data_IF_110606568905
#
_entry.id   IF_110606568905
#
_cell.length_a   1.000
_cell.length_b   1.000
_cell.length_c   1.000
_cell.angle_alpha   90.00
_cell.angle_beta   90.00
_cell.angle_gamma   90.00
#
_symmetry.space_group_name_H-M   'P 1'
#
loop_
_entity.id
_entity.type
_entity.pdbx_description
1 polymer ?
#
# COMPACT_ATOMS: atom_id res chain seq x y z
N UNK A 1 17.26 21.72 -12.11
CA UNK A 1 16.34 21.51 -10.16
C UNK A 1 17.51 21.06 -9.74
N UNK A 2 18.03 19.49 -9.51
CA UNK A 2 18.87 19.36 -7.76
C UNK A 2 20.46 19.80 -8.72
N UNK A 3 20.83 19.96 -10.16
CA UNK A 3 22.24 20.32 -9.95
C UNK A 3 22.54 21.78 -9.62
N UNK A 4 21.41 22.69 -9.49
CA UNK A 4 21.51 24.06 -9.34
C UNK A 4 20.95 24.27 -7.95
N UNK A 5 20.40 23.38 -7.07
CA UNK A 5 20.62 23.12 -6.02
C UNK A 5 22.09 23.04 -4.79
N UNK A 6 22.47 22.15 -5.69
CA UNK A 6 23.77 21.31 -5.24
C UNK A 6 25.14 22.09 -5.33
N UNK A 7 24.51 23.06 -6.43
CA UNK A 7 25.81 24.40 -6.59
C UNK A 7 25.48 25.50 -5.77
N UNK A 8 24.12 25.38 -4.59
CA UNK A 8 23.63 27.02 -3.80
C UNK A 8 24.02 26.53 -2.39
N UNK A 9 23.85 25.21 -1.93
CA UNK A 9 23.71 24.91 -0.40
C UNK A 9 24.77 23.10 -0.48
N UNK A 10 25.43 23.18 0.86
CA UNK A 10 26.13 21.76 0.99
C UNK A 10 25.24 20.66 1.55
N UNK A 11 25.60 20.10 0.99
CA UNK A 11 24.46 18.60 1.75
C UNK A 11 24.74 17.28 0.57
N UNK A 12 24.13 15.99 0.28
CA UNK A 12 24.12 15.63 -0.51
C UNK A 12 22.81 15.27 -1.46
N UNK A 13 23.02 15.59 -2.71
CA UNK A 13 21.97 15.57 -3.54
C UNK A 13 22.21 14.01 -4.60
N UNK A 14 20.65 14.06 -5.01
CA UNK A 14 20.72 12.80 -5.85
C UNK A 14 19.29 12.98 -6.68
N UNK A 15 19.19 12.71 -7.78
CA UNK A 15 18.27 12.79 -9.02
C UNK A 15 18.10 11.02 -8.85
N UNK A 16 16.60 10.84 -8.22
CA UNK A 16 15.93 9.50 -8.07
C UNK A 16 14.30 9.85 -8.06
N UNK A 17 13.87 8.60 -8.96
CA UNK A 17 12.16 8.72 -8.73
C UNK A 17 12.33 8.35 -7.08
N UNK A 18 11.46 9.13 -6.59
CA UNK A 18 10.84 9.04 -4.80
C UNK A 18 10.72 7.46 -4.82
N UNK A 19 9.61 7.01 -6.09
CA UNK A 19 9.24 5.75 -5.92
C UNK A 19 9.86 4.29 -5.73
N UNK A 20 11.10 4.57 -6.23
CA UNK A 20 12.54 3.39 -6.65
C UNK A 20 12.97 4.06 -5.33
N UNK A 21 13.51 4.88 -4.47
CA UNK A 21 14.11 5.40 -3.77
C UNK A 21 14.21 4.38 -2.35
N UNK A 22 15.19 3.98 -2.19
CA UNK A 22 15.60 3.53 -0.57
C UNK A 22 16.53 3.73 0.15
N UNK A 23 16.61 4.39 1.50
CA UNK A 23 17.70 5.06 2.18
C UNK A 23 18.24 3.62 3.02
N UNK A 24 19.87 3.60 2.62
CA UNK A 24 20.75 2.88 3.33
C UNK A 24 20.51 3.39 5.44
N UNK A 25 19.86 3.74 5.20
CA UNK A 25 19.65 4.41 7.11
C UNK A 25 18.09 4.76 7.20
N UNK A 26 18.18 5.50 8.34
CA UNK A 26 16.43 6.20 9.14
C UNK A 26 16.77 7.25 9.09
N UNK A 27 16.00 8.41 8.84
CA UNK A 27 16.04 9.69 9.12
C UNK A 27 15.60 10.19 9.84
N UNK A 28 15.72 11.31 10.80
CA UNK A 28 15.04 12.10 11.89
C UNK A 28 13.97 13.17 11.48
N UNK A 29 14.40 13.28 9.96
CA UNK A 29 13.09 14.23 9.33
C UNK A 29 12.98 13.93 7.98
N UNK A 30 11.78 13.89 7.23
CA UNK A 30 11.15 13.95 5.91
C UNK A 30 10.52 14.87 5.29
N UNK A 31 11.13 16.06 4.90
CA UNK A 31 10.25 17.05 4.34
C UNK A 31 10.14 16.52 2.41
N UNK A 32 8.63 16.72 2.19
CA UNK A 32 7.97 16.52 1.33
C UNK A 32 7.25 17.44 0.73
N UNK A 33 7.93 18.56 0.19
CA UNK A 33 7.03 19.67 0.26
C UNK A 33 6.84 20.19 -1.87
N UNK A 34 5.63 19.85 -1.61
CA UNK A 34 5.07 20.29 -3.52
C UNK A 34 5.18 19.52 -4.04
N UNK A 35 5.61 17.73 -3.72
CA UNK A 35 6.16 17.02 -4.60
C UNK A 35 5.66 15.58 -4.88
N UNK A 36 4.37 15.43 -4.54
CA UNK A 36 3.94 14.96 -4.61
C UNK A 36 2.49 15.10 -5.64
N UNK A 37 2.19 15.85 -6.61
CA UNK A 37 1.15 16.24 -7.70
C UNK A 37 0.98 15.27 -8.79
N UNK A 38 2.33 15.09 -9.25
CA UNK A 38 2.08 13.95 -10.21
C UNK A 38 2.02 12.43 -10.07
N UNK A 39 1.79 12.30 -8.49
CA UNK A 39 1.25 10.91 -8.75
C UNK A 39 -0.18 10.62 -8.24
N UNK A 40 -0.51 9.39 -8.54
CA UNK A 40 -2.03 8.48 -8.83
C UNK A 40 -2.25 8.59 -7.30
N UNK A 41 -3.57 8.44 -6.48
CA UNK A 41 -3.79 8.53 -5.02
C UNK A 41 -3.81 7.35 -4.38
N UNK A 42 -3.06 5.79 -5.03
CA UNK A 42 -2.19 5.13 -4.51
C UNK A 42 -1.33 4.84 -4.49
N UNK A 43 -0.31 5.78 -5.70
CA UNK A 43 0.79 6.20 -5.56
C UNK A 43 1.89 7.04 -4.13
N UNK A 44 0.30 8.20 -4.14
CA UNK A 44 0.42 9.41 -2.67
C UNK A 44 0.38 8.42 -1.58
N UNK A 45 -0.90 7.81 -1.28
CA UNK A 45 -0.48 6.56 0.17
C UNK A 45 0.50 5.82 0.12
N UNK A 46 1.21 5.43 -0.95
CA UNK A 46 2.07 4.26 -0.72
C UNK A 46 3.44 5.04 -0.43
N UNK A 47 3.44 6.41 -1.13
CA UNK A 47 4.96 7.20 -0.69
C UNK A 47 4.33 7.70 0.87
N UNK A 48 3.39 8.12 1.47
CA UNK A 48 3.16 7.97 3.01
C UNK A 48 3.72 6.95 3.55
N UNK A 49 3.51 5.78 2.95
CA UNK A 49 3.73 4.41 3.68
C UNK A 49 5.64 4.54 3.67
N UNK A 50 6.27 4.56 2.47
CA UNK A 50 7.46 4.89 2.68
C UNK A 50 8.18 6.09 3.11
N UNK A 51 7.75 7.27 3.55
CA UNK A 51 8.15 8.41 4.54
C UNK A 51 8.18 8.01 6.06
N UNK A 52 6.98 6.76 6.53
CA UNK A 52 6.87 6.04 7.70
C UNK A 52 8.25 5.34 7.74
N UNK A 53 8.68 4.63 6.58
CA UNK A 53 9.66 3.32 6.85
C UNK A 53 11.09 4.07 7.31
N UNK A 54 11.46 5.19 5.88
CA UNK A 54 12.38 6.07 6.44
C UNK A 54 12.79 7.20 7.34
N UNK A 55 11.59 7.04 8.36
CA UNK A 55 11.58 7.61 9.67
C UNK A 55 11.82 6.70 10.61
N UNK A 56 12.78 6.84 11.78
CA UNK A 56 12.79 6.69 13.19
C UNK A 56 11.71 6.72 14.05
N UNK A 57 11.62 6.05 15.06
CA UNK A 57 10.16 6.82 16.11
C UNK A 57 10.82 7.20 16.44
N UNK A 58 9.34 8.60 16.23
CA UNK A 58 9.23 9.60 16.91
C UNK A 58 10.05 10.62 16.04
N UNK A 59 10.42 10.44 15.20
CA UNK A 59 11.24 11.36 13.78
C UNK A 59 10.05 12.37 13.00
N UNK A 60 10.25 12.94 12.05
CA UNK A 60 8.94 14.06 12.14
C UNK A 60 8.83 13.86 10.07
N UNK A 61 7.92 14.10 10.04
CA UNK A 61 7.23 14.11 8.59
C UNK A 61 6.27 15.54 8.66
N UNK A 62 7.38 16.48 7.46
CA UNK A 62 7.05 17.70 6.84
C UNK A 62 6.16 17.42 5.39
N UNK A 63 5.15 17.33 5.14
CA UNK A 63 4.16 17.98 3.83
C UNK A 63 3.36 18.88 3.72
N UNK A 64 3.83 19.65 2.53
CA UNK A 64 3.53 20.60 1.79
C UNK A 64 2.57 20.18 0.99
N UNK A 65 0.98 20.56 0.12
CA UNK A 65 0.53 19.97 -0.20
C UNK A 65 -0.59 21.00 -0.74
N UNK A 66 -1.38 21.09 -1.78
CA UNK A 66 -2.59 22.31 -1.98
C UNK A 66 -3.99 21.35 -1.78
N UNK A 67 -4.51 21.76 -0.57
CA UNK A 67 -5.70 20.98 -0.50
C UNK A 67 -7.17 21.08 -1.74
N UNK A 68 -7.50 20.34 -1.54
CA UNK A 68 -8.77 20.32 -2.67
C UNK A 68 -10.03 21.36 -2.27
N UNK A 69 -9.95 21.98 -1.23
CA UNK A 69 -10.82 22.76 -0.90
C UNK A 69 -10.47 24.05 -0.76
N UNK A 70 -9.35 24.13 -1.27
CA UNK A 70 -8.98 25.67 -1.68
C UNK A 70 -8.71 25.68 -3.50
N UNK A 71 -9.10 24.59 -4.26
CA UNK A 71 -9.27 24.74 -5.26
C UNK A 71 -10.11 26.20 -5.79
N UNK A 72 -9.54 26.87 -7.29
CA UNK A 72 -10.46 27.97 -7.40
C UNK A 72 -11.17 27.18 -8.18
N UNK A 73 -12.74 28.34 -8.49
CA UNK A 73 -13.48 27.68 -9.19
C UNK A 73 -12.91 26.76 -11.04
N UNK A 74 -13.32 25.33 -11.58
CA UNK A 74 -12.54 25.36 -12.31
C UNK A 74 -13.51 23.80 -12.62
N UNK A 75 -12.47 22.89 -14.09
CA UNK A 75 -13.35 21.64 -14.06
C UNK A 75 -12.92 20.72 -13.75
N UNK A 76 -13.08 20.06 -12.59
CA UNK A 76 -12.89 19.02 -11.42
C UNK A 76 -13.63 17.77 -11.19
N UNK A 77 -13.50 16.74 -11.12
CA UNK A 77 -14.10 15.52 -11.20
C UNK A 77 -13.95 14.92 -9.47
N UNK A 78 -14.91 14.79 -8.41
CA UNK A 78 -14.61 14.39 -7.83
C UNK A 78 -14.84 12.20 -7.67
N UNK A 79 -13.46 12.03 -7.22
CA UNK A 79 -13.57 10.53 -7.38
C UNK A 79 -13.64 9.77 -6.18
N UNK A 80 -15.08 9.02 -5.71
CA UNK A 80 -15.12 8.67 -4.17
C UNK A 80 -14.15 7.50 -3.98
N UNK A 81 -13.85 7.08 -4.64
CA UNK A 81 -12.71 5.47 -4.24
C UNK A 81 -11.40 6.55 -3.36
N UNK A 82 -10.81 7.54 -3.60
CA UNK A 82 -9.96 7.73 -2.94
C UNK A 82 -10.60 8.98 -2.04
N UNK A 83 -12.05 9.55 -2.22
CA UNK A 83 -12.52 10.55 -1.55
C UNK A 83 -11.42 11.83 -1.26
N UNK A 84 -10.72 11.92 -2.83
CA UNK A 84 -10.28 13.35 -3.64
C UNK A 84 -10.84 13.91 -4.85
N UNK A 85 -10.43 15.08 -4.82
CA UNK A 85 -10.43 15.98 -6.08
C UNK A 85 -9.58 15.62 -7.91
N UNK A 86 -10.14 15.53 -8.72
CA UNK A 86 -8.87 15.22 -10.18
C UNK A 86 -9.33 16.40 -10.96
N UNK A 87 -8.22 16.53 -11.14
CA UNK A 87 -8.39 17.80 -12.52
C UNK A 87 -7.22 16.95 -13.63
N UNK A 88 -7.65 16.98 -14.84
CA UNK A 88 -7.61 16.52 -16.21
C UNK A 88 -6.88 18.15 -17.02
N UNK A 89 -5.64 17.86 -17.24
CA UNK A 89 -5.34 18.31 -18.47
C UNK A 89 -4.62 20.01 -18.61
N UNK A 90 -4.36 19.92 -16.98
CA UNK A 90 -3.68 21.32 -16.57
C UNK A 90 -1.89 21.26 -16.74
N UNK A 91 -1.56 22.14 -17.71
CA UNK A 91 -0.14 22.15 -17.72
C UNK A 91 0.83 22.21 -16.81
N UNK A 92 1.94 21.97 -16.72
CA UNK A 92 2.96 21.67 -15.66
C UNK A 92 3.80 22.63 -16.16
N UNK A 93 3.93 24.02 -15.50
CA UNK A 93 5.31 24.68 -16.06
C UNK A 93 5.22 25.24 -16.86
N UNK A 94 3.95 25.47 -17.77
CA UNK A 94 3.25 26.06 -18.88
C UNK A 94 3.87 25.35 -20.41
N UNK A 95 4.05 23.80 -19.56
CA UNK A 95 4.16 22.86 -20.85
C UNK A 95 3.11 22.07 -20.50
N UNK A 96 2.06 21.75 -22.43
CA UNK A 96 1.42 20.83 -22.12
C UNK A 96 1.92 19.65 -22.80
N UNK A 97 1.74 18.49 -21.98
CA UNK A 97 2.42 17.25 -22.60
C UNK A 97 1.21 16.99 -23.26
N UNK A 98 1.33 16.04 -24.53
CA UNK A 98 0.64 15.17 -25.10
C UNK A 98 -0.19 13.94 -24.61
N UNK A 99 0.59 13.61 -23.40
CA UNK A 99 -0.15 12.54 -22.16
C UNK A 99 -1.22 13.57 -21.15
N UNK A 100 -2.28 12.92 -21.17
CA UNK A 100 -3.29 13.28 -20.05
C UNK A 100 -3.06 13.40 -18.87
N UNK A 101 -2.04 14.19 -18.27
CA UNK A 101 -1.82 14.55 -17.42
C UNK A 101 -2.64 15.09 -16.34
N UNK A 102 -2.94 13.87 -14.97
CA UNK A 102 -4.10 14.17 -14.07
C UNK A 102 -3.18 14.53 -13.28
N UNK A 103 -4.31 15.86 -11.86
CA UNK A 103 -3.83 15.96 -10.89
C UNK A 103 -4.68 15.09 -9.75
N UNK A 104 -4.32 15.30 -8.41
CA UNK A 104 -4.81 14.70 -7.33
C UNK A 104 -5.14 15.76 -6.20
N UNK A 105 -5.99 15.93 -5.90
CA UNK A 105 -5.95 16.69 -4.58
C UNK A 105 -6.82 16.12 -3.69
N UNK A 106 -6.71 16.08 -2.22
CA UNK A 106 -6.90 15.54 -1.06
C UNK A 106 -7.49 17.03 -0.09
N UNK A 107 -8.67 17.01 0.46
CA UNK A 107 -9.11 17.56 1.34
C UNK A 107 -8.44 17.25 2.56
N UNK A 108 -8.25 18.10 3.39
CA UNK A 108 -7.08 18.20 4.82
C UNK A 108 -7.34 17.22 5.56
N UNK A 109 -8.99 16.97 5.88
CA UNK A 109 -9.61 15.94 6.58
C UNK A 109 -9.18 14.54 5.83
N UNK A 110 -8.82 14.18 4.66
CA UNK A 110 -8.40 13.57 3.93
C UNK A 110 -7.01 12.52 3.89
N UNK A 111 -6.21 14.08 4.15
CA UNK A 111 -4.87 14.30 3.94
C UNK A 111 -4.41 13.75 5.79
N UNK A 112 -5.37 14.35 6.65
CA UNK A 112 -4.91 13.65 8.27
C UNK A 112 -5.31 12.32 8.68
N UNK A 113 -6.36 12.12 7.78
CA UNK A 113 -6.75 10.39 7.70
C UNK A 113 -5.43 9.50 7.24
N UNK A 114 -4.56 10.10 5.83
CA UNK A 114 -4.06 9.09 5.33
C UNK A 114 -3.08 9.19 6.20
N UNK A 115 -2.37 10.27 6.55
CA UNK A 115 -0.79 10.30 7.51
C UNK A 115 -1.21 9.70 9.07
N UNK A 116 -2.44 9.87 9.47
CA UNK A 116 -2.88 8.79 10.88
C UNK A 116 -2.76 7.66 10.43
N UNK A 117 -3.24 6.81 9.20
CA UNK A 117 -3.38 5.56 8.86
C UNK A 117 -2.09 5.04 8.76
N UNK A 118 -0.83 5.59 8.28
CA UNK A 118 0.26 5.30 8.32
C UNK A 118 1.76 5.29 9.40
N UNK A 119 1.27 5.85 10.44
CA UNK A 119 1.47 5.51 11.90
C UNK A 119 2.22 7.72 12.31
N UNK A 120 1.11 7.86 11.88
CA UNK A 120 1.84 9.87 12.18
C UNK A 120 0.43 10.05 13.09
N UNK A 121 1.62 10.95 14.12
CA UNK A 121 0.20 11.67 14.87
C UNK A 121 0.80 13.08 14.21
N UNK A 122 -0.44 13.87 14.27
CA UNK A 122 -0.59 15.26 13.57
C UNK A 122 -0.38 16.31 14.55
N UNK A 123 0.67 17.23 14.91
CA UNK A 123 1.56 17.96 15.75
C UNK A 123 0.86 19.54 15.25
N UNK A 124 1.36 19.47 14.48
CA UNK A 124 0.80 21.31 14.02
C UNK A 124 0.75 21.32 12.72
N UNK A 125 -0.42 22.14 12.10
CA UNK A 125 -0.89 22.93 10.69
C UNK A 125 -0.86 24.11 10.32
N UNK A 126 -0.51 24.39 8.93
CA UNK A 126 -0.43 25.75 8.66
C UNK A 126 -0.15 26.33 7.47
N UNK A 127 -0.77 26.92 7.05
CA UNK A 127 -1.47 27.52 5.62
C UNK A 127 -0.71 28.90 5.44
N UNK A 128 -0.12 29.19 3.81
CA UNK A 128 0.17 29.96 3.75
C UNK A 128 -0.30 30.32 1.83
N UNK A 129 -1.01 31.77 2.04
CA UNK A 129 -1.45 32.11 0.53
C UNK A 129 -0.21 32.59 0.12
N UNK A 130 0.24 32.18 -1.66
CA UNK A 130 0.97 32.76 -2.22
C UNK A 130 0.82 33.10 -3.55
N UNK A 131 0.66 34.22 -4.29
CA UNK A 131 0.25 34.42 -5.45
C UNK A 131 1.41 34.96 -6.06
N UNK A 132 1.58 34.38 -6.87
CA UNK A 132 2.79 34.76 -8.01
C UNK A 132 2.80 36.12 -8.88
N UNK A 133 3.84 36.60 -8.88
CA UNK A 133 4.06 38.03 -9.44
C UNK A 133 4.17 37.74 -10.97
N UNK A 134 2.81 36.90 -11.65
CA UNK A 134 2.61 37.03 -13.20
C UNK A 134 1.66 37.57 -13.81
N UNK A 135 1.47 37.84 -14.95
CA UNK A 135 0.45 38.52 -15.77
C UNK A 135 -0.18 37.71 -16.25
N UNK A 136 0.25 36.42 -16.24
CA UNK A 136 -1.09 35.31 -16.73
C UNK A 136 -1.18 34.52 -15.84
N UNK A 137 -0.87 33.92 -14.49
CA UNK A 137 -0.61 33.33 -13.19
C UNK A 137 -0.46 33.82 -12.14
N UNK A 138 -1.47 35.09 -12.05
CA UNK A 138 -1.88 35.69 -11.17
C UNK A 138 -3.09 35.46 -9.70
N UNK A 139 -3.25 34.36 -9.77
CA UNK A 139 -3.91 33.74 -8.52
C UNK A 139 -3.80 33.11 -7.31
N UNK A 140 -4.47 33.54 -6.25
CA UNK A 140 -3.45 32.86 -5.20
C UNK A 140 -4.14 31.37 -5.01
N UNK A 141 -2.30 30.97 -4.55
CA UNK A 141 -2.01 29.24 -4.34
C UNK A 141 -2.21 29.04 -2.58
N UNK A 142 -3.12 28.14 -2.49
CA UNK A 142 -2.82 28.04 -0.94
C UNK A 142 -1.93 26.68 -0.76
N UNK A 143 -1.15 26.65 0.17
CA UNK A 143 -0.23 25.66 -0.14
C UNK A 143 -0.67 25.51 2.22
N UNK A 144 -0.75 24.15 2.04
CA UNK A 144 -1.21 23.57 3.38
C UNK A 144 0.30 22.80 3.61
N UNK A 145 1.04 22.88 4.66
CA UNK A 145 1.70 22.11 5.43
C UNK A 145 1.22 21.55 6.69
N UNK A 146 1.81 20.25 6.82
CA UNK A 146 1.52 19.77 7.70
C UNK A 146 2.89 19.39 8.51
N UNK A 147 3.02 19.22 10.12
CA UNK A 147 3.65 18.59 10.83
C UNK A 147 3.65 17.32 11.62
N UNK A 148 4.19 16.25 11.20
CA UNK A 148 3.31 15.07 11.47
C UNK A 148 5.05 13.96 12.41
N UNK A 149 4.44 13.53 13.63
CA UNK A 149 5.36 12.93 14.14
C UNK A 149 5.14 11.36 14.13
N UNK A 150 5.93 10.36 13.83
CA UNK A 150 5.81 9.25 13.38
C UNK A 150 5.47 8.24 15.05
N UNK A 151 4.43 7.77 15.20
CA UNK A 151 4.38 7.04 16.79
C UNK A 151 4.27 5.86 16.46
N UNK A 152 4.40 5.25 15.62
CA UNK A 152 4.32 3.61 15.39
C UNK A 152 5.38 2.90 14.77
N UNK A 153 5.84 1.91 15.32
CA UNK A 153 6.93 1.14 14.28
C UNK A 153 7.12 1.09 13.46
N UNK A 154 5.58 0.61 12.62
CA UNK A 154 5.56 0.16 11.07
C UNK A 154 3.84 1.10 10.28
N UNK A 155 3.92 1.18 9.50
CA UNK A 155 3.37 2.06 8.81
C UNK A 155 2.33 1.09 8.43
N UNK A 156 2.47 0.12 8.22
CA UNK A 156 1.42 -0.89 7.64
C UNK A 156 0.96 -1.45 9.26
N UNK A 157 0.84 -1.22 10.20
CA UNK A 157 0.63 -1.33 11.33
C UNK A 157 0.36 0.31 11.96
N UNK A 158 -0.10 0.74 11.33
CA UNK A 158 -0.63 1.78 11.80
C UNK A 158 -1.64 2.13 12.97
N UNK A 159 -2.02 3.36 13.28
CA UNK A 159 -3.17 3.15 14.17
C UNK A 159 -4.42 3.30 14.01
N UNK A 160 -5.20 1.55 13.16
CA UNK A 160 -5.98 1.11 13.24
C UNK A 160 -6.50 0.92 14.77
N UNK A 161 -7.83 1.49 15.16
CA UNK A 161 -8.33 0.61 16.07
C UNK A 161 -8.57 -0.63 16.11
N UNK A 162 -7.92 -1.27 17.33
CA UNK A 162 -8.06 -3.13 17.18
C UNK A 162 -9.90 -3.02 16.95
N UNK A 163 -10.34 -3.85 16.25
CA UNK A 163 -11.49 -4.04 16.23
C UNK A 163 -11.67 -4.72 17.06
N UNK A 164 -13.09 -4.33 17.71
CA UNK A 164 -13.72 -4.58 19.39
C UNK A 164 -13.83 -5.83 18.98
N UNK A 165 -14.11 -6.62 20.05
CA UNK A 165 -15.16 -7.92 19.56
C UNK A 165 -16.28 -8.04 18.77
N UNK A 166 -17.18 -7.05 18.64
CA UNK A 166 -18.22 -7.02 18.34
C UNK A 166 -18.32 -6.66 16.37
N UNK A 167 -16.68 -5.87 16.56
CA UNK A 167 -16.84 -5.73 14.79
C UNK A 167 -15.97 -7.07 14.33
N UNK A 168 -15.70 -8.14 15.26
CA UNK A 168 -15.01 -9.29 15.00
C UNK A 168 -16.10 -10.02 14.21
N UNK A 169 -17.29 -9.95 14.96
CA UNK A 169 -18.38 -10.79 14.76
C UNK A 169 -19.63 -10.50 13.57
N UNK A 170 -19.05 -9.33 13.31
CA UNK A 170 -20.06 -8.74 12.22
C UNK A 170 -19.34 -8.52 10.73
N UNK A 171 -18.08 -9.57 10.67
CA UNK A 171 -17.33 -9.70 9.61
C UNK A 171 -18.25 -10.45 8.72
N UNK A 172 -18.19 -10.15 7.21
CA UNK A 172 -19.10 -10.52 6.26
C UNK A 172 -18.33 -12.45 6.20
N UNK A 173 -19.66 -13.11 6.87
CA UNK A 173 -19.84 -14.87 6.69
C UNK A 173 -18.85 -15.41 5.36
N UNK A 174 -18.68 -14.28 4.17
CA UNK A 174 -18.56 -15.21 2.82
C UNK A 174 -18.16 -14.03 2.10
N UNK A 175 -17.19 -14.26 1.08
CA UNK A 175 -16.69 -13.41 0.15
C UNK A 175 -18.03 -13.10 -0.46
N UNK A 176 -18.49 -12.18 -1.18
CA UNK A 176 -19.47 -11.84 -1.94
C UNK A 176 -19.08 -12.12 -3.41
N UNK A 177 -19.77 -12.49 -4.18
CA UNK A 177 -19.59 -13.54 -4.99
C UNK A 177 -18.54 -12.64 -6.13
N UNK A 178 -18.19 -11.21 -6.26
CA UNK A 178 -17.91 -10.62 -7.61
C UNK A 178 -16.46 -10.49 -6.71
N UNK A 179 -16.10 -10.83 -5.66
CA UNK A 179 -14.88 -10.43 -5.66
C UNK A 179 -14.05 -11.50 -5.59
N UNK A 180 -14.51 -12.73 -4.76
CA UNK A 180 -14.12 -14.04 -5.40
C UNK A 180 -13.82 -14.09 -6.78
N UNK A 181 -15.12 -14.04 -7.28
CA UNK A 181 -14.71 -14.25 -9.17
C UNK A 181 -13.68 -13.32 -9.69
N UNK A 182 -13.15 -12.01 -8.96
CA UNK A 182 -12.40 -11.20 -9.75
C UNK A 182 -11.33 -11.65 -9.33
N UNK A 183 -10.62 -12.22 -8.24
CA UNK A 183 -9.64 -12.82 -7.73
C UNK A 183 -9.20 -14.18 -8.29
N UNK A 184 -9.95 -14.64 -8.45
CA UNK A 184 -9.86 -16.36 -9.30
C UNK A 184 -9.58 -16.35 -11.13
N UNK A 185 -9.84 -15.09 -11.56
CA UNK A 185 -9.58 -14.43 -12.65
C UNK A 185 -8.46 -14.42 -12.88
N UNK A 186 -7.81 -14.05 -12.00
CA UNK A 186 -6.32 -13.35 -12.08
C UNK A 186 -5.34 -14.37 -11.85
N UNK A 187 -5.74 -15.45 -11.08
CA UNK A 187 -5.19 -16.91 -10.78
C UNK A 187 -4.82 -18.07 -11.42
N UNK A 188 -5.79 -17.96 -12.76
CA UNK A 188 -5.93 -18.93 -14.11
C UNK A 188 -4.55 -19.03 -14.20
N UNK A 189 -3.73 -18.01 -14.93
CA UNK A 189 -2.63 -18.06 -15.58
C UNK A 189 -1.46 -19.10 -14.50
N UNK A 190 -1.61 -18.82 -13.14
CA UNK A 190 -0.38 -19.23 -12.28
C UNK A 190 -0.98 -20.76 -12.01
N UNK A 191 -2.23 -21.09 -12.14
CA UNK A 191 -2.58 -22.17 -11.83
C UNK A 191 -1.92 -23.13 -13.45
N UNK A 192 -2.07 -22.82 -14.68
CA UNK A 192 -1.24 -23.40 -15.46
C UNK A 192 0.04 -23.92 -15.48
N UNK A 193 0.72 -23.10 -15.24
CA UNK A 193 1.95 -22.76 -14.50
C UNK A 193 2.57 -23.76 -13.76
N UNK A 194 1.87 -24.01 -12.68
CA UNK A 194 1.91 -24.51 -10.91
C UNK A 194 1.83 -26.37 -11.48
N UNK A 195 1.08 -26.30 -12.44
CA UNK A 195 0.31 -27.81 -13.28
C UNK A 195 1.65 -28.22 -13.60
N UNK A 196 2.54 -27.35 -14.32
CA UNK A 196 3.68 -28.32 -14.74
C UNK A 196 5.13 -28.33 -13.89
N UNK A 197 4.93 -28.08 -12.51
CA UNK A 197 5.72 -28.87 -11.22
C UNK A 197 4.85 -29.43 -10.49
N UNK A 198 6.13 -30.41 -10.85
CA UNK A 198 5.53 -31.64 -9.89
C UNK A 198 5.58 -31.46 -8.27
N UNK A 199 6.48 -30.78 -7.29
CA UNK A 199 6.97 -30.34 -6.17
C UNK A 199 5.77 -29.19 -5.41
N UNK A 200 4.89 -28.73 -6.75
CA UNK A 200 3.94 -27.83 -6.59
C UNK A 200 3.04 -28.17 -5.97
N UNK A 201 2.16 -27.81 -5.11
CA UNK A 201 0.74 -28.53 -4.82
C UNK A 201 -0.26 -26.97 -4.76
N UNK A 202 -1.54 -26.89 -5.13
CA UNK A 202 -2.01 -25.50 -5.36
C UNK A 202 -3.34 -26.21 -4.83
N UNK A 203 -3.93 -25.07 -3.94
CA UNK A 203 -5.84 -25.95 -3.63
C UNK A 203 -6.46 -24.52 -3.64
N UNK A 204 -7.35 -24.70 -4.74
CA UNK A 204 -8.18 -23.32 -4.76
C UNK A 204 -9.80 -23.78 -3.65
N UNK A 205 -9.19 -23.86 -2.38
CA UNK A 205 -10.65 -23.98 -1.54
C UNK A 205 -10.25 -23.34 -0.13
N UNK A 206 -11.06 -23.10 0.75
CA UNK A 206 -11.02 -22.32 2.14
C UNK A 206 -10.01 -22.89 2.89
N UNK A 207 -9.59 -22.35 3.73
CA UNK A 207 -7.81 -22.75 4.77
C UNK A 207 -8.43 -23.93 5.51
N UNK A 208 -9.54 -24.01 5.87
CA UNK A 208 -9.84 -24.63 6.99
C UNK A 208 -10.40 -26.52 6.71
N UNK A 209 -10.57 -26.57 5.28
CA UNK A 209 -10.60 -27.46 3.85
C UNK A 209 -9.31 -27.84 3.72
N UNK A 210 -8.22 -27.63 3.82
CA UNK A 210 -6.99 -28.25 3.47
C UNK A 210 -6.69 -29.78 3.35
N UNK A 211 -6.78 -30.49 2.37
CA UNK A 211 -6.96 -31.96 2.02
C UNK A 211 -5.68 -32.22 2.13
N UNK A 212 -4.44 -32.09 2.75
CA UNK A 212 -3.41 -31.93 2.84
C UNK A 212 -3.08 -32.59 3.94
N UNK A 213 -2.02 -33.56 4.42
CA UNK A 213 -1.25 -34.21 5.54
C UNK A 213 -0.27 -33.20 6.32
N UNK A 214 -0.53 -33.72 7.75
CA UNK A 214 0.49 -32.93 8.70
C UNK A 214 1.83 -32.98 8.17
N UNK A 215 2.57 -31.88 8.42
CA UNK A 215 4.05 -31.65 8.34
C UNK A 215 4.03 -31.82 6.85
N UNK A 216 3.63 -31.44 5.78
CA UNK A 216 3.68 -32.10 3.90
C UNK A 216 4.82 -31.01 3.52
N UNK A 217 4.79 -30.02 4.04
CA UNK A 217 5.45 -28.73 3.42
C UNK A 217 6.16 -28.04 3.72
N UNK A 218 7.62 -27.82 3.23
CA UNK A 218 8.76 -27.06 3.79
C UNK A 218 8.10 -25.67 3.20
N UNK A 219 7.84 -25.46 1.96
CA UNK A 219 6.97 -23.76 1.63
C UNK A 219 5.33 -23.96 2.01
N UNK A 220 5.25 -22.76 2.38
CA UNK A 220 3.65 -22.32 2.51
C UNK A 220 3.18 -21.24 1.75
N UNK A 221 2.71 -20.86 1.00
CA UNK A 221 2.11 -19.40 0.31
C UNK A 221 0.58 -20.02 0.74
N UNK A 222 0.11 -18.17 1.38
CA UNK A 222 -1.29 -18.19 1.37
C UNK A 222 -1.28 -16.85 0.71
N UNK A 223 -2.44 -16.60 -0.25
CA UNK A 223 -2.34 -15.83 -0.69
C UNK A 223 -3.76 -15.33 -1.52
N UNK A 224 -4.11 -14.27 -0.36
CA UNK A 224 -5.47 -13.57 -0.21
C UNK A 224 -6.90 -14.33 0.20
N UNK A 225 -5.93 -15.36 1.08
CA UNK A 225 -6.83 -16.49 1.48
C UNK A 225 -7.24 -16.04 3.23
N UNK A 226 -6.51 -14.97 4.02
CA UNK A 226 -7.00 -14.45 5.24
C UNK A 226 -7.91 -13.69 5.65
N UNK A 227 -8.26 -13.40 4.53
CA UNK A 227 -10.04 -11.98 4.61
C UNK A 227 -11.31 -13.25 4.55
N UNK A 228 -11.40 -14.71 4.02
CA UNK A 228 -12.26 -15.40 3.47
C UNK A 228 -12.71 -16.49 4.67
N UNK A 229 -11.42 -16.21 5.76
CA UNK A 229 -11.51 -17.23 7.02
C UNK A 229 -12.65 -17.09 8.08
N UNK A 230 -13.58 -17.88 7.85
CA UNK A 230 -14.43 -17.94 8.79
C UNK A 230 -13.69 -18.06 10.13
N UNK A 231 -12.42 -18.43 10.69
CA UNK A 231 -12.05 -18.26 11.83
C UNK A 231 -10.76 -18.25 11.86
N UNK A 232 -9.85 -17.28 12.29
CA UNK A 232 -8.57 -16.54 12.06
C UNK A 232 -7.59 -17.89 12.54
N UNK A 233 -7.67 -18.24 13.77
CA UNK A 233 -6.81 -18.88 14.74
C UNK A 233 -7.16 -20.19 14.13
N UNK A 234 -8.46 -21.04 13.71
CA UNK A 234 -8.47 -22.42 13.21
C UNK A 234 -8.10 -21.77 11.88
N UNK A 235 -8.18 -21.46 10.75
CA UNK A 235 -7.25 -21.08 9.21
C UNK A 235 -6.10 -21.13 9.74
N UNK A 236 -5.13 -20.66 10.59
CA UNK A 236 -3.89 -20.27 11.25
C UNK A 236 -3.46 -21.55 11.16
N UNK A 237 -4.06 -22.37 12.52
CA UNK A 237 -3.63 -23.52 12.39
C UNK A 237 -3.86 -24.88 11.57
N UNK A 238 -4.72 -25.08 10.25
CA UNK A 238 -4.77 -25.56 10.24
C UNK A 238 -3.30 -25.37 8.56
N UNK A 239 -2.58 -23.83 8.49
CA UNK A 239 -1.89 -23.85 8.09
C UNK A 239 -0.23 -24.28 8.48
N UNK A 240 -0.46 -23.65 9.61
CA UNK A 240 0.80 -24.80 10.26
C UNK A 240 0.67 -25.58 10.48
N UNK A 241 -0.92 -27.01 10.95
CA UNK A 241 -0.61 -28.09 10.38
C UNK A 241 0.26 -28.79 9.26
N UNK A 242 -0.34 -28.43 7.95
CA UNK A 242 0.84 -29.09 6.73
C UNK A 242 1.85 -27.99 6.67
N UNK A 243 2.28 -26.70 7.46
CA UNK A 243 3.94 -26.92 7.63
C UNK A 243 4.34 -27.61 8.48
N UNK A 244 5.69 -28.05 7.41
CA UNK A 244 6.69 -28.95 8.62
C UNK A 244 7.51 -28.21 9.37
N UNK A 245 7.62 -28.46 10.85
CA UNK A 245 8.42 -27.87 11.69
C UNK A 245 10.00 -28.12 11.50
N UNK A 246 10.41 -26.94 10.90
CA UNK A 246 12.09 -26.98 10.66
C UNK A 246 12.93 -25.67 10.60
N UNK A 247 13.87 -25.73 10.74
CA UNK A 247 14.61 -24.48 10.36
C UNK A 247 14.50 -23.62 8.84
N UNK A 248 14.29 -24.66 7.99
CA UNK A 248 14.20 -24.74 6.65
C UNK A 248 13.04 -24.15 6.07
N UNK A 249 11.81 -24.37 6.91
CA UNK A 249 9.74 -23.89 6.67
C UNK A 249 10.04 -22.17 6.62
N UNK A 250 9.20 -22.10 5.92
CA UNK A 250 9.11 -20.81 5.20
C UNK A 250 7.08 -20.80 5.54
N UNK A 251 6.71 -19.82 5.68
CA UNK A 251 4.97 -19.35 5.62
C UNK A 251 5.05 -17.76 4.78
N UNK A 252 5.00 -17.76 4.02
CA UNK A 252 4.39 -16.63 2.90
C UNK A 252 3.31 -16.38 2.97
N UNK A 253 2.96 -15.02 3.60
CA UNK A 253 1.39 -14.59 3.81
C UNK A 253 1.43 -13.33 3.12
N UNK A 254 0.34 -13.16 1.47
CA UNK A 254 0.09 -12.17 1.08
C UNK A 254 -1.08 -11.71 1.04
N UNK A 255 -1.57 -10.58 1.62
CA UNK A 255 -2.92 -9.84 1.65
C UNK A 255 -2.51 -8.18 0.89
N UNK A 256 -3.86 -7.52 0.57
CA UNK A 256 -4.15 -6.71 0.06
C UNK A 256 -3.15 -5.10 0.73
N UNK A 257 -2.74 -4.90 0.76
CA UNK A 257 -2.16 -3.48 1.15
C UNK A 257 -3.30 -2.07 1.06
N UNK A 258 -3.47 -1.41 2.04
CA UNK A 258 -4.58 -0.62 2.35
C UNK A 258 -4.11 0.45 1.07
N UNK A 259 -3.28 0.73 -0.23
CA UNK A 259 -3.31 1.13 -1.20
C UNK A 259 -3.75 0.91 -2.26
N UNK A 260 -4.30 -0.48 -2.11
CA UNK A 260 -4.88 -1.66 -3.45
C UNK A 260 -5.41 -0.65 -4.16
N UNK A 261 -5.55 -0.37 -5.35
CA UNK A 261 -6.61 0.22 -6.04
C UNK A 261 -7.94 -0.73 -6.44
N UNK A 262 -7.58 -1.89 -6.51
CA UNK A 262 -8.44 -2.67 -6.31
C UNK A 262 -9.29 -3.23 -5.45
N UNK A 263 -9.00 -3.19 -4.18
CA UNK A 263 -9.41 -3.45 -2.80
C UNK A 263 -10.15 -2.18 -2.47
N UNK A 264 -10.04 -0.66 -2.65
CA UNK A 264 -10.18 0.14 -2.05
C UNK A 264 -11.26 0.20 -3.03
N UNK A 265 -11.72 0.36 -4.41
CA UNK A 265 -12.38 0.10 -5.30
C UNK A 265 -13.60 -0.91 -4.80
N UNK A 266 -13.19 -2.17 -4.46
CA UNK A 266 -14.47 -3.37 -3.76
C UNK A 266 -15.01 -2.75 -2.30
N UNK A 267 -14.32 -2.53 -1.84
CA UNK A 267 -14.48 -1.39 -0.17
C UNK A 267 -15.73 -0.37 -0.36
N UNK A 268 -15.70 0.56 -1.34
CA UNK A 268 -16.33 1.78 -1.61
C UNK A 268 -17.64 1.20 -2.42
N UNK A 269 -17.66 0.33 -3.36
CA UNK A 269 -18.00 -0.21 -4.19
C UNK A 269 -19.57 -1.26 -3.27
N UNK A 270 -18.87 -1.66 -2.54
CA UNK A 270 -19.44 -3.52 -2.23
C UNK A 270 -20.29 -3.28 -0.94
N UNK A 271 -20.41 -1.82 -0.53
CA UNK A 271 -21.02 -1.06 1.16
C UNK A 271 -20.96 -1.89 2.51
N UNK A 272 -19.72 -2.63 1.60
CA UNK A 272 -19.24 -3.74 3.05
C UNK A 272 -18.71 -2.72 4.37
N UNK A 273 -19.04 -2.63 5.49
CA UNK A 273 -18.23 -1.73 6.42
C UNK A 273 -16.41 -2.18 5.75
N UNK A 274 -16.14 -1.48 5.41
CA UNK A 274 -14.32 -1.01 5.20
C UNK A 274 -13.47 -2.00 5.28
N UNK A 275 -13.79 -2.93 4.15
CA UNK A 275 -13.30 -4.32 4.95
C UNK A 275 -11.87 -4.38 5.50
N UNK A 276 -11.58 -5.28 6.36
CA UNK A 276 -11.16 -5.05 7.90
C UNK A 276 -9.57 -5.05 7.03
N UNK A 277 -9.01 -4.35 7.71
CA UNK A 277 -7.60 -3.94 7.63
C UNK A 277 -6.50 -5.03 7.38
N UNK A 278 -5.99 -5.11 6.45
CA UNK A 278 -5.55 -6.35 5.27
C UNK A 278 -4.06 -6.37 6.63
N UNK A 279 -3.41 -5.25 6.73
CA UNK A 279 -2.27 -5.12 7.83
C UNK A 279 -2.43 -6.04 9.15
N UNK A 280 -4.02 -5.97 9.63
CA UNK A 280 -3.99 -6.63 10.72
C UNK A 280 -4.19 -7.96 10.23
N UNK A 281 -5.14 -8.34 9.35
CA UNK A 281 -5.03 -10.00 9.05
C UNK A 281 -3.37 -10.46 8.92
N UNK A 282 -2.51 -9.92 8.28
CA UNK A 282 -0.82 -9.71 8.62
C UNK A 282 -0.48 -10.33 9.95
N UNK A 283 -0.52 -8.92 10.88
CA UNK A 283 0.04 -8.56 12.20
C UNK A 283 -0.33 -10.03 13.05
N UNK A 284 -1.59 -10.22 12.91
CA UNK A 284 -2.70 -11.43 13.76
C UNK A 284 -1.93 -12.73 13.08
N UNK A 285 -1.94 -12.84 12.11
CA UNK A 285 -0.90 -14.10 11.42
C UNK A 285 0.48 -14.21 11.92
N UNK A 286 1.07 -12.99 11.77
CA UNK A 286 2.70 -13.07 11.95
C UNK A 286 2.99 -13.49 13.86
N UNK A 287 1.97 -12.55 14.74
CA UNK A 287 1.68 -12.84 16.26
C UNK A 287 1.63 -14.58 16.41
N UNK A 288 0.58 -14.80 15.76
CA UNK A 288 -0.03 -16.15 15.70
C UNK A 288 1.51 -17.08 15.44
N UNK A 289 1.85 -16.90 14.17
CA UNK A 289 3.24 -18.07 13.65
C UNK A 289 4.40 -17.95 14.73
N UNK A 290 4.66 -16.88 15.05
CA UNK A 290 5.48 -16.60 16.42
C UNK A 290 5.44 -17.14 17.36
N UNK A 291 4.03 -17.35 18.42
CA UNK A 291 3.27 -18.36 19.32
C UNK A 291 4.35 -19.62 19.01
N UNK A 292 4.34 -20.40 17.89
CA UNK A 292 4.16 -21.36 17.36
C UNK A 292 5.43 -21.77 16.69
N UNK A 293 6.57 -21.13 17.03
CA UNK A 293 7.85 -21.38 16.63
C UNK A 293 8.15 -20.64 15.18
N UNK A 294 7.84 -19.80 14.40
CA UNK A 294 8.20 -19.07 13.57
C UNK A 294 8.29 -17.54 14.04
N UNK A 295 9.62 -17.31 14.56
CA UNK A 295 10.18 -16.66 14.93
C UNK A 295 10.61 -15.37 14.14
N UNK A 296 10.97 -15.83 13.12
CA UNK A 296 11.96 -15.16 11.71
C UNK A 296 10.83 -14.54 11.29
N UNK A 297 10.02 -13.64 11.86
CA UNK A 297 8.98 -13.01 11.03
C UNK A 297 9.12 -11.61 10.59
N UNK A 298 9.27 -11.04 9.27
CA UNK A 298 9.47 -10.09 8.70
C UNK A 298 7.61 -9.27 8.13
N UNK A 299 7.82 -8.15 7.67
CA UNK A 299 6.54 -7.84 7.16
C UNK A 299 6.90 -6.52 6.23
N UNK A 300 6.37 -6.47 4.87
CA UNK A 300 7.20 -5.47 4.22
C UNK A 300 6.07 -5.33 3.28
N UNK A 301 5.72 -3.77 3.35
CA UNK A 301 5.12 -3.78 1.83
C UNK A 301 5.66 -3.46 0.59
N UNK A 302 5.25 -3.86 -0.23
CA UNK A 302 5.80 -4.10 -1.37
C UNK A 302 4.64 -3.14 -2.39
N UNK A 303 5.56 -2.41 -3.62
CA UNK A 303 4.73 -1.42 -4.50
C UNK A 303 5.17 -2.66 -6.01
N UNK A 304 3.99 -2.87 -6.63
CA UNK A 304 4.32 -2.83 -8.18
C UNK A 304 3.22 -2.62 -9.23
N UNK A 305 2.94 -1.36 -9.69
CA UNK A 305 2.47 -0.82 -10.63
C UNK A 305 2.77 -1.42 -12.25
N UNK A 306 1.74 -2.34 -12.93
CA UNK A 306 1.70 -2.66 -13.92
C UNK A 306 1.88 -1.65 -15.14
N UNK A 307 3.26 -1.62 -15.88
CA UNK A 307 3.21 -1.19 -17.45
C UNK A 307 3.82 -2.03 -18.33
N UNK A 308 2.52 -2.43 -18.73
CA UNK A 308 2.27 -3.37 -19.91
C UNK A 308 3.02 -4.76 -19.68
N UNK A 309 2.28 -5.91 -20.23
CA UNK A 309 2.22 -7.39 -20.07
C UNK A 309 3.61 -7.91 -21.05
N UNK A 310 4.50 -7.33 -21.70
CA UNK A 310 5.26 -8.24 -22.68
C UNK A 310 6.51 -8.98 -22.53
N UNK A 311 7.09 -8.77 -21.48
CA UNK A 311 9.03 -9.83 -21.47
C UNK A 311 8.73 -9.92 -19.85
N UNK A 312 8.96 -10.90 -19.39
CA UNK A 312 9.57 -11.17 -18.32
C UNK A 312 10.41 -12.79 -18.49
N UNK A 313 12.00 -12.89 -18.48
CA UNK A 313 12.87 -14.17 -18.51
C UNK A 313 12.83 -14.65 -17.11
N UNK A 314 12.41 -15.80 -16.57
CA UNK A 314 13.23 -16.35 -15.04
C UNK A 314 14.18 -16.94 -14.87
N UNK A 315 14.96 -16.95 -14.47
CA UNK A 315 16.04 -17.69 -13.31
C UNK A 315 15.73 -18.95 -12.04
N UNK A 316 15.14 -17.85 -11.36
CA UNK A 316 14.41 -18.26 -9.86
C UNK A 316 12.96 -18.91 -9.61
N UNK A 317 12.86 -19.74 -9.09
CA UNK A 317 11.40 -20.99 -8.64
C UNK A 317 10.63 -19.48 -8.24
N UNK A 318 11.24 -18.59 -7.41
CA UNK A 318 10.83 -17.71 -6.81
C UNK A 318 10.04 -16.23 -7.76
N UNK A 319 11.39 -15.76 -8.27
CA UNK A 319 11.04 -14.83 -9.73
C UNK A 319 10.18 -15.33 -10.59
N UNK A 320 9.97 -16.33 -10.85
CA UNK A 320 9.22 -17.10 -12.07
C UNK A 320 7.38 -16.95 -11.30
N UNK A 321 7.16 -17.02 -9.49
CA UNK A 321 5.94 -17.16 -8.79
C UNK A 321 5.61 -15.76 -9.05
N UNK A 322 6.80 -14.95 -8.96
CA UNK A 322 6.19 -13.51 -9.03
C UNK A 322 5.93 -12.81 -9.69
N UNK A 323 6.65 -13.33 -11.25
CA UNK A 323 6.44 -13.15 -12.32
C UNK A 323 4.86 -13.68 -12.90
N UNK A 324 4.11 -14.64 -12.72
CA UNK A 324 3.61 -15.32 -13.08
C UNK A 324 1.86 -15.25 -11.65
N UNK A 325 2.32 -14.30 -10.92
CA UNK A 325 1.17 -13.46 -10.16
C UNK A 325 0.32 -12.25 -10.35
N UNK A 326 1.49 -11.97 -11.43
CA UNK A 326 1.47 -10.87 -11.78
C UNK A 326 1.54 -9.25 -10.68
N UNK A 327 1.74 -9.27 -10.19
CA UNK A 327 2.25 -8.03 -9.07
C UNK A 327 3.03 -8.62 -7.36
N UNK A 328 4.37 -8.17 -7.44
CA UNK A 328 4.40 -7.95 -6.01
C UNK A 328 5.78 -8.78 -5.64
N UNK A 329 6.94 -7.67 -5.64
CA UNK A 329 8.03 -8.94 -4.99
C UNK A 329 9.06 -7.61 -4.30
N UNK A 330 10.03 -7.74 -3.12
CA UNK A 330 10.34 -8.68 -2.14
C UNK A 330 9.89 -7.76 -0.63
#
# INVERSE_FOLDING_TARGET
MVNIAFSQVPGNFMKVDMRMYEPGCTFDGVFAILSLFRLSPGEIYSMCCKFSEWLKPGGYLVIGVTPSTDLPPGGYIHDSTWDCTRQMGKPWMNHYSDELVFFFFFSEERWKRILRSVGFEIESESRYSFTPKDLEFNHAEIHYLQLARKVENHPLLGPYPRPTKAELHRMPRAATPPRAYMLKKQFTRLQDWVSTKPNIRMFDGTIEKLPFSTEQFDIVLVSWQLEFAAGMEAALGKILRVTRKNNSSRILVIQGAPDNELIRFLNTTSGLPNVQHQGFLLHFAKEYFARHGFVKATMSHIKHTISSPTKIYPRDAEQLLISLLGTWFP
#
